data_IF_096268203722
#
_entry.id   IF_096268203722
#
_cell.length_a   1.000
_cell.length_b   1.000
_cell.length_c   1.000
_cell.angle_alpha   90.00
_cell.angle_beta   90.00
_cell.angle_gamma   90.00
#
_symmetry.space_group_name_H-M   'P 1'
#
loop_
_entity.id
_entity.type
_entity.pdbx_description
1 polymer ?
#
# COMPACT_ATOMS: atom_id res chain seq x y z
N UNK A 1 40.56 -45.70 30.93
CA UNK A 1 39.75 -46.69 29.90
C UNK A 1 38.24 -47.15 31.21
N UNK A 2 36.96 -46.97 30.83
CA UNK A 2 36.30 -46.62 29.87
C UNK A 2 34.43 -46.44 30.09
N UNK A 3 33.97 -45.40 29.58
CA UNK A 3 32.67 -45.35 29.35
C UNK A 3 31.51 -46.40 29.85
N UNK A 4 30.98 -45.33 30.47
CA UNK A 4 28.95 -44.80 29.91
C UNK A 4 28.26 -46.17 30.00
N UNK A 5 26.72 -45.90 29.32
CA UNK A 5 26.08 -45.82 29.40
C UNK A 5 24.88 -46.59 30.42
N UNK A 6 23.48 -46.72 30.92
CA UNK A 6 22.47 -45.82 29.74
C UNK A 6 21.46 -45.17 30.84
N UNK A 7 21.05 -43.65 30.86
CA UNK A 7 19.57 -43.60 31.28
C UNK A 7 18.87 -42.51 30.33
N UNK A 8 18.20 -43.33 29.67
CA UNK A 8 17.26 -42.88 28.76
C UNK A 8 16.53 -41.40 29.16
N UNK A 9 16.70 -40.02 27.94
CA UNK A 9 16.41 -39.22 27.90
C UNK A 9 14.81 -39.06 26.79
N UNK A 10 13.78 -39.15 27.55
CA UNK A 10 12.60 -38.84 26.50
C UNK A 10 12.59 -37.64 25.57
N UNK A 11 12.37 -38.03 24.48
CA UNK A 11 12.29 -37.03 23.26
C UNK A 11 11.01 -36.65 23.28
N UNK A 12 10.96 -35.31 23.64
CA UNK A 12 9.86 -33.98 23.28
C UNK A 12 10.15 -33.20 22.12
N UNK A 13 9.34 -33.89 21.45
CA UNK A 13 9.45 -33.48 19.94
C UNK A 13 8.29 -32.17 20.19
N UNK A 14 8.65 -30.85 20.24
CA UNK A 14 7.96 -29.78 20.32
C UNK A 14 7.90 -29.53 18.49
N UNK A 15 6.81 -29.44 18.70
CA UNK A 15 5.99 -28.93 17.68
C UNK A 15 5.68 -27.95 17.39
N UNK A 16 6.44 -26.92 16.88
CA UNK A 16 6.20 -25.29 17.18
C UNK A 16 7.65 -24.55 16.01
N UNK A 17 8.23 -24.76 15.44
CA UNK A 17 8.78 -23.81 14.68
C UNK A 17 8.50 -24.02 12.92
N UNK A 18 8.07 -25.09 12.36
CA UNK A 18 7.69 -24.96 11.30
C UNK A 18 6.41 -23.87 10.34
N UNK A 19 5.58 -24.08 11.20
CA UNK A 19 4.55 -22.64 10.94
C UNK A 19 5.25 -21.51 10.80
N UNK A 20 5.90 -21.23 11.90
CA UNK A 20 6.73 -19.92 11.98
C UNK A 20 8.12 -19.84 10.75
N UNK A 21 8.74 -20.78 10.40
CA UNK A 21 9.60 -20.48 9.19
C UNK A 21 8.91 -20.30 7.64
N UNK A 22 8.00 -21.19 7.59
CA UNK A 22 6.97 -21.32 6.55
C UNK A 22 6.65 -19.59 5.96
N UNK A 23 5.88 -18.80 7.59
CA UNK A 23 4.61 -18.09 7.16
C UNK A 23 6.43 -16.82 6.89
N UNK A 24 7.54 -16.81 7.09
CA UNK A 24 8.49 -16.01 6.81
C UNK A 24 9.15 -16.58 5.29
N UNK A 25 9.60 -17.81 5.37
CA UNK A 25 9.97 -17.88 3.88
C UNK A 25 8.80 -17.39 2.71
N UNK A 26 7.38 -16.98 3.17
CA UNK A 26 6.34 -16.62 2.31
C UNK A 26 6.51 -15.05 2.11
N UNK A 27 6.75 -14.47 3.37
CA UNK A 27 7.06 -12.87 3.84
C UNK A 27 7.90 -12.41 2.96
N UNK A 28 8.96 -13.25 2.91
CA UNK A 28 10.23 -12.36 2.08
C UNK A 28 10.20 -12.65 0.98
N UNK A 29 9.92 -13.66 0.25
CA UNK A 29 9.32 -13.90 -1.23
C UNK A 29 8.18 -13.06 -1.82
N UNK A 30 7.47 -12.51 -0.94
CA UNK A 30 6.08 -11.71 -1.51
C UNK A 30 6.77 -9.93 -1.47
N UNK A 31 7.66 -9.65 -0.19
CA UNK A 31 8.19 -8.34 0.27
C UNK A 31 9.13 -8.42 -1.17
N UNK A 32 9.53 -9.42 -1.78
CA UNK A 32 10.10 -9.28 -3.09
C UNK A 32 9.89 -8.61 -4.25
N UNK A 33 8.36 -8.53 -4.46
CA UNK A 33 7.24 -8.12 -5.74
C UNK A 33 7.71 -6.45 -5.11
N UNK A 34 7.92 -5.65 -4.41
CA UNK A 34 8.01 -4.39 -4.38
C UNK A 34 9.11 -4.14 -5.02
N UNK A 35 10.50 -4.74 -4.86
CA UNK A 35 11.53 -3.86 -5.70
C UNK A 35 11.01 -4.19 -7.52
N UNK A 36 10.05 -4.42 -7.70
CA UNK A 36 9.32 -4.99 -9.22
C UNK A 36 8.00 -4.02 -9.40
N UNK A 37 7.69 -3.00 -8.35
CA UNK A 37 6.72 -2.40 -8.55
C UNK A 37 6.84 -0.98 -8.63
N UNK A 38 6.02 -0.40 -9.52
CA UNK A 38 6.25 0.81 -10.01
C UNK A 38 4.96 1.76 -9.54
N UNK A 39 3.99 1.59 -9.01
CA UNK A 39 3.43 2.09 -8.04
C UNK A 39 2.33 1.74 -6.62
N UNK A 40 2.58 2.59 -5.74
CA UNK A 40 1.54 2.18 -4.63
C UNK A 40 0.45 3.08 -4.01
N UNK A 41 -0.43 2.51 -3.46
CA UNK A 41 -1.65 3.94 -2.66
C UNK A 41 -0.89 2.97 -1.05
N UNK A 42 -0.83 4.32 -0.73
CA UNK A 42 -0.55 3.83 0.64
C UNK A 42 -1.29 4.84 1.54
N UNK A 43 -1.58 4.24 2.68
CA UNK A 43 -3.23 4.50 3.62
C UNK A 43 -2.35 4.37 5.03
N UNK A 44 -2.51 5.80 5.37
CA UNK A 44 -1.97 6.62 6.73
C UNK A 44 -3.43 6.86 7.41
N UNK A 45 -3.41 6.96 8.84
CA UNK A 45 -4.53 7.33 10.10
C UNK A 45 -4.15 8.59 10.50
N UNK A 46 -4.55 9.71 10.44
CA UNK A 46 -4.85 10.81 11.69
C UNK A 46 -5.67 9.76 12.61
N UNK A 47 -5.23 11.29 13.55
CA UNK A 47 -5.56 11.61 14.94
C UNK A 47 -7.49 11.20 15.26
N UNK A 48 -8.39 11.34 13.96
CA UNK A 48 -8.78 11.29 14.47
C UNK A 48 -10.16 10.33 13.81
N UNK A 49 -9.07 9.17 13.29
CA UNK A 49 -9.54 7.65 12.78
C UNK A 49 -9.82 8.18 11.47
N UNK A 50 -9.60 9.30 10.56
CA UNK A 50 -9.57 9.58 9.44
C UNK A 50 -9.00 8.57 8.37
N UNK A 51 -8.37 8.76 7.25
CA UNK A 51 -7.63 7.89 6.84
C UNK A 51 -7.66 8.73 5.36
N UNK A 52 -5.97 8.84 5.04
CA UNK A 52 -5.96 9.44 4.11
C UNK A 52 -4.86 8.43 3.26
N UNK A 53 -5.05 8.27 1.55
CA UNK A 53 -4.34 7.52 0.22
C UNK A 53 -3.79 8.30 -0.16
N UNK A 54 -2.26 7.96 -0.41
CA UNK A 54 -1.04 8.78 -1.06
C UNK A 54 -1.12 7.70 -1.75
N UNK A 55 -1.48 8.36 -3.51
CA UNK A 55 -0.36 7.33 -4.54
C UNK A 55 0.83 7.72 -4.43
N UNK A 56 1.41 6.48 -4.61
CA UNK A 56 3.73 6.93 -4.81
C UNK A 56 3.59 6.02 -5.81
N UNK A 57 4.42 6.66 -6.98
CA UNK A 57 5.15 6.36 -7.89
C UNK A 57 6.37 6.21 -8.24
N UNK A 58 7.50 5.44 -8.97
CA UNK A 58 8.52 5.72 -9.79
C UNK A 58 8.91 5.07 -10.93
N UNK A 59 10.32 5.59 -12.04
CA UNK A 59 10.12 4.67 -12.70
C UNK A 59 10.65 3.95 -12.50
N UNK A 60 11.72 3.23 -11.68
CA UNK A 60 12.29 2.32 -11.38
C UNK A 60 11.65 1.00 -10.34
N UNK A 61 11.65 1.60 -9.01
CA UNK A 61 11.01 0.43 -8.19
C UNK A 61 10.69 1.83 -6.79
N UNK A 62 9.22 1.66 -6.69
CA UNK A 62 8.56 2.37 -5.79
C UNK A 62 8.98 2.06 -4.22
N UNK A 63 9.54 1.21 -4.12
CA UNK A 63 10.29 0.44 -3.01
C UNK A 63 11.14 -0.15 -2.76
N UNK A 64 12.05 0.14 -2.13
CA UNK A 64 13.71 -0.45 -2.19
C UNK A 64 13.55 -1.48 -0.88
N UNK A 65 13.94 -2.47 -0.76
CA UNK A 65 14.23 -3.32 -0.29
C UNK A 65 15.68 -3.36 0.97
N UNK A 66 15.31 -3.39 2.28
CA UNK A 66 16.18 -3.12 2.92
C UNK A 66 17.03 -4.62 3.38
N UNK A 67 15.86 -5.31 4.12
CA UNK A 67 16.03 -6.73 4.89
C UNK A 67 14.78 -7.77 4.19
N UNK A 68 14.54 -8.54 4.89
CA UNK A 68 13.56 -9.52 4.45
C UNK A 68 12.24 -9.06 5.71
N UNK A 69 11.90 -8.42 6.24
CA UNK A 69 11.17 -7.31 6.67
C UNK A 69 10.84 -6.07 6.50
N UNK A 70 12.19 -5.37 6.08
CA UNK A 70 12.21 -3.79 6.36
C UNK A 70 12.40 -3.68 4.76
N UNK A 71 11.25 -2.51 4.35
CA UNK A 71 10.91 -1.77 3.64
C UNK A 71 11.42 0.02 3.42
N UNK A 72 12.00 0.36 2.37
CA UNK A 72 12.38 1.69 2.26
C UNK A 72 11.37 2.12 0.99
N UNK A 73 10.52 3.51 0.97
CA UNK A 73 10.15 4.18 0.17
C UNK A 73 10.47 5.56 0.60
N UNK A 74 11.26 5.78 -0.90
CA UNK A 74 11.63 7.61 -1.01
C UNK A 74 10.39 8.21 -0.77
N UNK A 75 10.92 9.44 -0.25
CA UNK A 75 10.04 10.90 -0.49
C UNK A 75 10.16 11.68 -1.87
N UNK A 76 9.49 11.95 -3.01
CA UNK A 76 9.67 12.11 -4.11
C UNK A 76 8.90 12.96 -4.02
N UNK A 77 9.23 14.71 -4.70
CA UNK A 77 8.41 15.86 -5.15
C UNK A 77 7.16 15.52 -6.04
N UNK A 78 6.54 15.92 -5.70
CA UNK A 78 5.03 15.83 -6.23
C UNK A 78 4.14 14.93 -5.39
N UNK A 79 4.27 14.16 -4.28
CA UNK A 79 3.54 13.22 -3.32
C UNK A 79 3.01 14.47 -2.40
N UNK A 80 1.91 14.50 -1.97
CA UNK A 80 1.56 15.92 -1.10
C UNK A 80 1.75 15.01 0.53
N UNK A 81 3.33 14.53 0.33
CA UNK A 81 3.86 13.49 1.42
C UNK A 81 3.95 14.44 3.00
N UNK A 82 3.35 15.85 3.29
CA UNK A 82 2.88 16.19 4.14
C UNK A 82 2.10 15.49 5.13
N UNK A 83 0.61 14.81 4.46
CA UNK A 83 -0.47 14.58 5.15
C UNK A 83 -0.18 13.22 5.54
N UNK A 84 0.75 12.16 4.64
CA UNK A 84 1.39 10.31 5.37
C UNK A 84 1.96 11.01 6.07
N UNK A 85 2.88 11.96 6.28
CA UNK A 85 4.00 11.86 7.32
C UNK A 85 3.48 12.59 8.65
N UNK A 86 2.70 13.28 8.09
CA UNK A 86 1.87 13.80 9.40
C UNK A 86 1.22 12.89 10.42
N UNK A 87 0.23 12.09 9.74
CA UNK A 87 -0.59 11.28 10.04
C UNK A 87 0.87 9.97 10.55
N UNK A 88 1.64 9.72 10.41
CA UNK A 88 2.70 8.76 10.87
C UNK A 88 3.50 9.17 11.89
N UNK A 89 3.59 10.30 12.09
CA UNK A 89 4.23 11.17 13.77
C UNK A 89 3.20 10.27 14.60
N UNK A 90 1.90 10.70 14.46
CA UNK A 90 0.65 10.29 15.02
C UNK A 90 0.77 9.07 15.47
N UNK A 91 0.13 7.98 14.34
CA UNK A 91 0.34 6.75 14.62
C UNK A 91 0.71 6.21 13.49
N UNK A 92 1.89 5.64 13.61
CA UNK A 92 2.84 4.53 13.15
C UNK A 92 2.46 3.58 11.96
N UNK A 93 0.47 3.42 11.84
CA UNK A 93 0.39 2.13 11.58
C UNK A 93 -0.17 2.38 10.07
N UNK A 94 0.47 1.77 9.04
CA UNK A 94 0.21 2.23 7.88
C UNK A 94 0.04 0.52 7.09
N UNK A 95 -0.74 0.91 5.40
CA UNK A 95 -0.73 -0.20 4.72
C UNK A 95 -0.83 0.26 3.50
N UNK A 96 -0.67 -0.80 2.41
CA UNK A 96 -0.23 -0.61 0.97
C UNK A 96 -0.71 -1.42 -0.13
N UNK A 97 -1.23 -1.24 -1.00
CA UNK A 97 -1.19 -1.83 -2.71
C UNK A 97 -0.38 -1.36 -3.19
N UNK A 98 0.69 -2.50 -3.60
CA UNK A 98 1.47 -2.19 -5.16
C UNK A 98 1.30 -2.89 -6.33
N UNK A 99 1.14 -2.28 -6.93
CA UNK A 99 1.56 -3.07 -8.44
C UNK A 99 2.45 -3.17 -9.31
N UNK A 100 2.66 -4.34 -9.82
CA UNK A 100 3.47 -4.41 -10.64
C UNK A 100 3.11 -4.65 -12.13
N UNK A 101 3.67 -3.72 -13.13
CA UNK A 101 3.25 -3.27 -14.20
C UNK A 101 3.13 -4.61 -15.39
N UNK A 102 2.24 -5.43 -16.18
CA UNK A 102 2.03 -6.26 -16.87
C UNK A 102 1.55 -7.66 -15.86
N UNK A 103 1.62 -7.81 -14.90
CA UNK A 103 0.76 -8.46 -13.67
C UNK A 103 -0.40 -7.97 -13.37
N UNK A 104 -1.82 -9.25 -13.22
CA UNK A 104 -2.68 -8.84 -12.41
C UNK A 104 -3.08 -9.20 -11.00
N UNK A 105 -1.53 -9.71 -10.09
CA UNK A 105 -1.47 -9.99 -8.87
C UNK A 105 -1.50 -8.30 -8.01
N UNK A 106 -1.50 -8.23 -7.15
CA UNK A 106 -1.63 -6.95 -6.32
C UNK A 106 -0.97 -7.47 -5.02
N UNK A 107 0.21 -7.03 -4.76
CA UNK A 107 1.07 -7.08 -3.45
C UNK A 107 0.09 -6.07 -2.18
N UNK A 108 -0.45 -6.40 -1.18
CA UNK A 108 -1.02 -5.87 -0.09
C UNK A 108 0.14 -6.20 0.89
N UNK A 109 0.55 -5.28 1.72
CA UNK A 109 1.50 -4.82 3.16
C UNK A 109 1.01 -3.74 4.08
N UNK A 110 0.80 -4.46 5.56
CA UNK A 110 0.64 -3.61 6.63
C UNK A 110 1.58 -4.16 7.51
N UNK A 111 1.97 -3.30 7.82
CA UNK A 111 3.35 -2.63 8.89
C UNK A 111 3.36 -1.51 9.83
N UNK A 112 4.16 -0.98 9.98
CA UNK A 112 4.41 0.32 10.96
C UNK A 112 5.66 1.37 9.83
N UNK A 113 5.26 2.34 10.32
CA UNK A 113 5.94 3.61 9.06
C UNK A 113 7.05 4.55 10.53
N UNK A 114 8.43 4.82 9.70
CA UNK A 114 9.40 5.49 10.31
C UNK A 114 9.47 6.27 9.64
N UNK A 115 9.66 7.44 9.91
CA UNK A 115 10.61 8.45 9.06
C UNK A 115 12.19 8.91 8.69
N UNK A 116 12.83 8.33 7.89
CA UNK A 116 13.88 8.72 8.15
C UNK A 116 14.88 9.81 7.38
N UNK A 117 15.66 10.28 7.92
CA UNK A 117 16.64 11.75 7.39
C UNK A 117 18.05 11.13 6.87
N UNK A 118 18.42 9.93 7.26
CA UNK A 118 19.53 9.16 7.21
C UNK A 118 20.62 9.66 5.65
N UNK A 119 21.57 10.15 5.76
CA UNK A 119 21.91 10.47 4.06
C UNK A 119 22.60 9.33 3.34
N UNK A 120 23.06 8.20 4.56
CA UNK A 120 24.03 7.06 4.14
C UNK A 120 22.49 6.30 3.20
N UNK A 121 21.71 6.13 3.75
CA UNK A 121 20.41 5.28 3.33
C UNK A 121 19.68 6.17 1.85
N UNK A 122 19.59 7.49 1.92
CA UNK A 122 19.28 8.83 1.03
C UNK A 122 19.68 8.49 -0.14
N UNK A 123 21.02 8.43 -0.04
CA UNK A 123 22.45 8.17 -1.39
C UNK A 123 21.54 7.09 -2.08
N UNK A 124 21.49 6.03 -1.22
CA UNK A 124 21.44 4.83 -2.24
C UNK A 124 19.90 4.74 -2.77
N UNK A 125 18.87 5.85 -2.62
CA UNK A 125 18.10 6.02 -3.62
C UNK A 125 17.65 7.47 -4.58
N UNK A 126 19.25 7.79 -4.86
CA UNK A 126 19.02 8.62 -5.63
C UNK A 126 18.86 8.93 -7.39
N UNK A 127 18.19 9.80 -7.38
CA UNK A 127 18.02 9.34 -9.03
C UNK A 127 18.34 9.92 -9.64
N UNK A 128 19.12 10.53 -10.77
CA UNK A 128 19.93 11.34 -11.16
C UNK A 128 20.89 12.18 -10.70
N UNK A 129 21.38 11.48 -9.74
CA UNK A 129 22.11 11.88 -8.46
C UNK A 129 21.51 12.77 -7.40
N UNK A 130 20.11 12.98 -7.55
CA UNK A 130 19.55 13.84 -6.82
C UNK A 130 18.83 12.95 -5.26
N UNK A 131 19.73 12.54 -4.02
CA UNK A 131 18.77 11.78 -3.10
C UNK A 131 17.68 12.63 -2.52
N UNK A 132 16.39 12.04 -2.63
CA UNK A 132 15.36 12.46 -1.48
C UNK A 132 15.62 12.98 -0.30
N UNK A 133 15.00 14.24 0.24
CA UNK A 133 15.00 14.04 1.49
C UNK A 133 15.00 13.65 2.67
N UNK A 134 13.51 12.75 2.41
CA UNK A 134 13.09 12.00 3.33
C UNK A 134 13.28 10.40 3.06
N UNK A 135 12.84 9.50 3.92
CA UNK A 135 12.69 8.04 3.09
C UNK A 135 11.20 7.87 4.30
N UNK A 136 10.55 7.13 4.12
CA UNK A 136 9.62 5.99 5.28
C UNK A 136 9.92 4.82 4.96
N UNK A 137 10.60 4.23 6.26
CA UNK A 137 10.98 2.79 6.56
C UNK A 137 9.50 2.12 6.99
N UNK A 138 9.46 0.95 6.39
CA UNK A 138 8.04 0.43 6.61
C UNK A 138 8.57 -1.27 7.19
N UNK A 139 8.39 -1.05 8.52
CA UNK A 139 8.45 -2.53 9.44
C UNK A 139 7.54 -3.18 9.08
N UNK A 140 7.51 -4.68 7.92
CA UNK A 140 6.29 -5.45 7.71
C UNK A 140 6.02 -6.38 8.61
N UNK A 141 4.91 -6.19 8.92
CA UNK A 141 4.14 -7.09 10.13
C UNK A 141 3.24 -8.02 9.48
N UNK A 142 2.83 -7.67 7.76
CA UNK A 142 1.79 -8.92 6.73
C UNK A 142 2.36 -8.25 5.71
N UNK A 143 2.30 -9.37 4.50
CA UNK A 143 2.63 -9.50 3.33
C UNK A 143 2.00 -9.75 2.60
N UNK A 144 1.25 -10.10 1.94
CA UNK A 144 0.42 -11.22 1.38
C UNK A 144 0.36 -10.54 -0.35
N UNK A 145 0.40 -11.78 -1.50
CA UNK A 145 -0.12 -11.32 -3.31
C UNK A 145 -1.38 -12.13 -3.60
N UNK A 146 -2.08 -11.24 -3.87
CA UNK A 146 -3.35 -11.51 -4.19
C UNK A 146 -3.63 -11.77 -5.75
N UNK A 147 -4.25 -12.54 -5.94
CA UNK A 147 -4.98 -12.42 -7.80
C UNK A 147 -6.07 -11.57 -7.96
N UNK A 148 -5.99 -10.45 -8.21
CA UNK A 148 -6.94 -9.08 -9.06
C UNK A 148 -7.96 -9.09 -9.67
N UNK A 149 -9.33 -9.50 -10.12
CA UNK A 149 -10.22 -9.37 -10.88
C UNK A 149 -10.41 -7.72 -11.09
N UNK A 150 -10.42 -6.97 -10.12
CA UNK A 150 -10.38 -5.65 -10.60
C UNK A 150 -9.32 -5.71 -11.98
N UNK A 151 -7.98 -5.69 -11.77
CA UNK A 151 -6.84 -5.14 -12.23
C UNK A 151 -6.93 -6.20 -13.68
N UNK A 152 -7.67 -7.12 -13.10
CA UNK A 152 -8.02 -8.29 -14.93
C UNK A 152 -9.00 -7.16 -15.76
N UNK A 153 -10.17 -7.02 -15.15
CA UNK A 153 -11.28 -6.48 -15.44
C UNK A 153 -11.26 -5.10 -16.51
N UNK A 154 -10.29 -4.46 -15.48
CA UNK A 154 -10.02 -2.77 -16.00
C UNK A 154 -9.29 -2.62 -17.09
N UNK A 155 -8.33 -4.22 -17.43
CA UNK A 155 -7.46 -4.17 -18.47
C UNK A 155 -5.92 -3.03 -17.96
N UNK A 156 -6.29 -2.67 -16.95
CA UNK A 156 -4.41 -1.72 -16.45
C UNK A 156 -4.04 -1.97 -17.51
N UNK A 157 -2.97 -2.81 -17.81
CA UNK A 157 -1.97 -3.34 -18.71
C UNK A 157 -1.92 -3.50 -20.06
N UNK A 158 -3.47 -3.19 -20.86
CA UNK A 158 -3.93 -3.91 -21.87
C UNK A 158 -3.68 -2.41 -23.25
N UNK A 159 -2.23 -2.38 -23.74
CA UNK A 159 -2.49 -1.26 -24.93
C UNK A 159 -3.32 -1.22 -25.92
N UNK A 160 -4.15 -0.23 -25.95
CA UNK A 160 -5.30 0.38 -27.07
C UNK A 160 -6.71 0.10 -26.34
N UNK A 161 -6.67 0.10 -25.20
CA UNK A 161 -8.16 -0.11 -24.36
C UNK A 161 -8.15 1.47 -23.78
N UNK A 162 -7.21 2.61 -23.41
CA UNK A 162 -6.79 4.17 -22.37
C UNK A 162 -7.62 4.73 -23.86
N UNK A 163 -8.33 5.73 -22.92
CA UNK A 163 -8.91 6.23 -23.18
C UNK A 163 -8.74 7.57 -23.92
N UNK A 164 -8.98 8.31 -24.86
CA UNK A 164 -8.52 9.41 -25.51
C UNK A 164 -8.30 10.66 -24.58
N UNK A 165 -7.52 11.41 -24.54
CA UNK A 165 -7.40 12.29 -23.05
C UNK A 165 -8.62 13.59 -23.66
N UNK A 166 -9.40 13.63 -24.24
CA UNK A 166 -10.97 14.22 -24.36
C UNK A 166 -11.91 13.36 -24.02
N UNK A 167 -11.74 12.09 -23.62
CA UNK A 167 -13.21 11.58 -23.27
C UNK A 167 -13.38 11.52 -21.52
N UNK A 168 -12.29 11.75 -20.96
CA UNK A 168 -12.54 12.29 -19.68
C UNK A 168 -12.58 13.73 -19.00
N UNK A 169 -12.58 13.82 -18.11
CA UNK A 169 -11.92 15.05 -17.17
C UNK A 169 -10.75 15.37 -17.15
N UNK A 170 -10.05 16.56 -17.69
CA UNK A 170 -8.92 16.35 -16.75
C UNK A 170 -8.76 16.32 -15.30
N UNK A 171 -7.79 15.59 -14.60
CA UNK A 171 -8.22 15.22 -13.03
C UNK A 171 -7.31 16.79 -12.62
N UNK A 172 -6.51 17.09 -13.25
CA UNK A 172 -5.67 18.50 -12.61
C UNK A 172 -6.39 19.63 -12.87
N UNK A 173 -7.25 19.79 -13.73
CA UNK A 173 -8.56 20.62 -13.81
C UNK A 173 -9.43 20.36 -12.62
N UNK A 174 -9.65 19.50 -12.53
CA UNK A 174 -10.88 19.30 -11.91
C UNK A 174 -10.74 19.51 -10.48
N UNK A 175 -9.31 19.00 -9.88
CA UNK A 175 -8.75 19.84 -8.51
C UNK A 175 -8.06 20.95 -8.49
N UNK A 176 -8.15 21.86 -9.37
CA UNK A 176 -7.36 22.81 -9.48
C UNK A 176 -9.27 23.44 -9.22
N UNK A 177 -10.13 23.20 -9.81
CA UNK A 177 -11.58 23.88 -9.46
C UNK A 177 -12.07 23.60 -7.60
N UNK A 178 -12.06 22.39 -7.76
CA UNK A 178 -11.86 22.02 -6.07
C UNK A 178 -10.95 22.74 -5.27
N UNK A 179 -10.00 23.07 -5.52
CA UNK A 179 -9.42 23.78 -4.38
C UNK A 179 -9.67 25.44 -4.63
N UNK A 180 -10.21 25.71 -5.51
CA UNK A 180 -10.91 26.67 -5.65
C UNK A 180 -11.87 26.54 -5.15
N UNK A 181 -12.69 26.05 -5.30
CA UNK A 181 -14.26 26.10 -4.57
C UNK A 181 -14.29 26.16 -2.88
N UNK A 182 -12.92 25.36 -2.30
CA UNK A 182 -12.81 25.22 -1.12
C UNK A 182 -12.43 26.16 -0.35
N UNK A 183 -11.54 27.38 -0.97
CA UNK A 183 -11.09 28.42 -0.84
C UNK A 183 -12.15 29.68 -0.91
N UNK A 184 -13.07 29.71 -1.28
CA UNK A 184 -14.63 30.28 -1.22
C UNK A 184 -15.33 29.96 -0.38
N UNK A 185 -14.91 28.96 0.58
CA UNK A 185 -15.76 28.62 2.22
C UNK A 185 -16.45 27.65 1.87
N UNK A 186 -16.91 26.88 0.96
CA UNK A 186 -17.19 25.36 0.83
C UNK A 186 -16.84 24.27 1.85
N UNK A 187 -16.81 24.76 3.03
CA UNK A 187 -16.31 23.33 3.39
C UNK A 187 -16.56 21.47 3.09
N UNK A 188 -15.65 20.66 3.82
CA UNK A 188 -15.79 19.39 3.81
C UNK A 188 -17.28 18.81 3.73
N UNK A 189 -18.52 19.56 4.06
CA UNK A 189 -19.77 19.33 5.27
C UNK A 189 -20.45 18.26 4.24
N UNK A 190 -19.76 18.13 2.76
CA UNK A 190 -20.85 17.22 1.40
C UNK A 190 -21.09 16.10 2.11
N UNK A 191 -20.01 14.98 2.54
CA UNK A 191 -20.01 13.57 2.69
C UNK A 191 -20.97 13.00 4.09
N UNK A 192 -21.72 13.28 4.91
CA UNK A 192 -22.23 13.27 6.05
C UNK A 192 -23.87 12.84 5.20
N UNK A 193 -24.04 13.43 4.30
CA UNK A 193 -25.55 13.25 3.52
C UNK A 193 -25.88 12.26 2.82
N UNK A 194 -24.89 11.46 2.51
CA UNK A 194 -25.63 10.45 1.80
C UNK A 194 -26.51 9.65 3.07
N UNK A 195 -26.79 10.00 3.94
CA UNK A 195 -27.77 8.87 4.29
C UNK A 195 -28.87 8.20 3.70
N UNK A 196 -28.53 7.02 3.60
CA UNK A 196 -29.70 6.26 2.81
C UNK A 196 -30.52 6.34 2.57
N UNK A 197 -30.79 7.14 0.94
CA UNK A 197 -31.65 6.74 0.01
C UNK A 197 -32.07 5.32 -0.37
N UNK A 198 -32.84 4.60 0.51
CA UNK A 198 -33.29 3.70 0.62
C UNK A 198 -34.01 3.51 -0.90
N UNK A 199 -32.97 1.94 -1.63
CA UNK A 199 -33.89 1.01 -2.58
C UNK A 199 -34.92 0.90 -1.57
N UNK A 200 -36.48 1.86 -2.22
CA UNK A 200 -37.59 1.71 -2.17
C UNK A 200 -37.90 0.34 -3.41
N UNK A 201 -38.71 -0.57 -2.28
CA UNK A 201 -39.05 -1.71 -2.53
C UNK A 201 -39.38 -1.61 -4.13
N UNK A 202 -39.00 -2.97 -5.19
CA UNK A 202 -38.90 -3.01 -6.27
C UNK A 202 -40.70 -3.33 -6.31
N UNK A 203 -41.48 -2.43 -7.21
CA UNK A 203 -42.73 -3.46 -7.32
C UNK A 203 -42.52 -3.77 -8.35
N UNK A 204 -42.91 -5.34 -8.10
CA UNK A 204 -43.43 -6.29 -9.15
C UNK A 204 -44.28 -6.41 -9.33
N UNK A 205 -44.70 -6.61 -11.09
CA UNK A 205 -45.59 -6.23 -11.93
C UNK A 205 -46.78 -7.24 -11.26
N UNK A 206 -47.97 -7.41 -10.36
CA UNK A 206 -48.71 -7.94 -10.07
C UNK A 206 -49.47 -8.54 -11.52
N UNK A 207 -49.24 -10.31 -11.82
CA UNK A 207 -49.82 -11.09 -12.34
C UNK A 207 -51.22 -11.54 -11.84
N UNK A 208 -51.91 -11.15 -12.20
CA UNK A 208 -53.35 -11.83 -12.44
C UNK A 208 -54.36 -11.27 -12.94
N UNK A 209 -55.46 -11.38 -13.19
CA UNK A 209 -56.14 -12.27 -14.07
C UNK A 209 -57.04 -11.83 -14.81
#
# INVERSE_FOLDING_TARGET
MSTSSLSKVSTGVVLGSAMSLCVFSSTVVTINSAATSRFLALSTWDASQGSDTSPRGDRREVARILDGRTLAIPDRKGNKCADSLHNLLQDERLSFAALVPGRSGVLHVRGRGTITDDPALLETMALGGMPPHLALIVDVEHAEVTGSDAVRRSRLWTPGVHLDRGTAPDMMALGGEMDRAYRYGLRKEGYDEVETRAVGPSRRPSNRA
#
